data_IF_037319658954
#
_entry.id   IF_037319658954
#
_cell.length_a   1.000
_cell.length_b   1.000
_cell.length_c   1.000
_cell.angle_alpha   90.00
_cell.angle_beta   90.00
_cell.angle_gamma   90.00
#
_symmetry.space_group_name_H-M   'P 1'
#
loop_
_entity.id
_entity.type
_entity.pdbx_description
1 polymer ?
#
# COMPACT_ATOMS: atom_id res chain seq x y z
N UNK A 1 1.48 25.62 -16.41
CA UNK A 1 2.82 24.61 -16.17
C UNK A 1 2.08 23.37 -16.73
N UNK A 2 2.70 22.43 -17.36
CA UNK A 2 2.46 21.39 -17.61
C UNK A 2 1.75 20.49 -16.68
N UNK A 3 1.98 20.29 -15.08
CA UNK A 3 1.53 19.48 -14.40
C UNK A 3 -0.09 20.02 -13.44
N UNK A 4 -0.15 21.51 -13.64
CA UNK A 4 -1.12 22.49 -13.04
C UNK A 4 -2.77 21.71 -13.25
N UNK A 5 -2.71 21.87 -14.57
CA UNK A 5 -4.47 21.05 -14.95
C UNK A 5 -4.49 19.70 -14.35
N UNK A 6 -3.30 18.96 -14.57
CA UNK A 6 -3.63 17.51 -13.51
C UNK A 6 -3.61 17.62 -12.49
N UNK A 7 -3.00 18.60 -11.68
CA UNK A 7 -3.02 18.21 -10.18
C UNK A 7 -4.15 18.67 -9.74
N UNK A 8 -4.95 20.14 -10.35
CA UNK A 8 -6.31 20.70 -9.85
C UNK A 8 -7.20 20.37 -10.54
N UNK A 9 -7.03 19.69 -11.71
CA UNK A 9 -8.49 19.73 -12.62
C UNK A 9 -8.91 17.86 -13.04
N UNK A 10 -7.94 17.10 -12.69
CA UNK A 10 -8.21 15.63 -12.75
C UNK A 10 -9.10 15.02 -12.23
N UNK A 11 -10.10 14.52 -12.64
CA UNK A 11 -11.33 13.84 -11.88
C UNK A 11 -10.65 12.89 -10.65
N UNK A 12 -9.43 11.76 -10.99
CA UNK A 12 -9.04 11.28 -10.00
C UNK A 12 -8.41 11.99 -9.00
N UNK A 13 -7.44 13.04 -9.14
CA UNK A 13 -7.36 13.78 -8.23
C UNK A 13 -8.60 14.54 -7.15
N UNK A 14 -9.31 14.80 -8.14
CA UNK A 14 -10.62 15.53 -7.77
C UNK A 14 -10.83 14.65 -6.02
N UNK A 15 -11.68 12.90 -7.11
CA UNK A 15 -12.50 12.19 -6.05
C UNK A 15 -11.28 11.52 -4.47
N UNK A 16 -9.70 11.58 -5.13
CA UNK A 16 -9.09 11.34 -3.78
C UNK A 16 -8.62 12.58 -2.84
N UNK A 17 -9.40 13.70 -3.30
CA UNK A 17 -9.07 14.72 -2.17
C UNK A 17 -10.36 14.86 -2.17
N UNK A 18 -11.93 14.41 -2.23
CA UNK A 18 -12.97 14.47 -1.79
C UNK A 18 -12.89 13.44 0.21
N UNK A 19 -13.37 13.74 0.81
CA UNK A 19 -13.37 13.45 2.45
C UNK A 19 -14.20 12.14 2.32
N UNK A 20 -13.27 10.87 2.51
CA UNK A 20 -14.01 9.27 2.26
C UNK A 20 -14.76 9.08 4.03
N UNK A 21 -15.58 8.36 3.95
CA UNK A 21 -16.16 7.99 5.13
C UNK A 21 -15.59 7.96 5.67
N UNK A 22 -15.58 7.98 7.14
CA UNK A 22 -14.95 7.84 8.52
C UNK A 22 -14.62 6.24 9.05
N UNK A 23 -15.55 5.49 7.89
CA UNK A 23 -15.90 4.37 8.50
C UNK A 23 -15.77 3.65 10.18
N UNK A 24 -14.59 2.89 10.43
CA UNK A 24 -14.71 2.08 11.65
C UNK A 24 -13.91 3.48 12.73
N UNK A 25 -13.39 4.36 11.92
CA UNK A 25 -12.45 5.70 12.78
C UNK A 25 -13.68 6.74 13.02
N UNK A 26 -14.71 6.54 12.56
CA UNK A 26 -15.81 7.62 12.71
C UNK A 26 -16.44 7.88 14.32
N UNK A 27 -15.75 7.25 15.05
CA UNK A 27 -16.33 7.77 17.10
C UNK A 27 -14.94 8.13 17.18
N UNK A 28 -13.80 7.96 16.90
CA UNK A 28 -12.44 8.27 16.77
C UNK A 28 -12.20 9.85 17.31
N UNK A 29 -11.73 10.12 18.50
CA UNK A 29 -11.37 11.38 18.79
C UNK A 29 -10.23 12.10 18.27
N UNK A 30 -9.78 11.21 17.58
CA UNK A 30 -7.93 11.53 16.73
C UNK A 30 -8.36 11.64 15.11
N UNK A 31 -9.16 11.44 14.96
CA UNK A 31 -10.06 11.54 13.38
C UNK A 31 -9.24 12.75 12.73
N UNK A 32 -10.21 13.94 13.57
CA UNK A 32 -9.74 14.98 12.53
C UNK A 32 -7.79 15.53 12.10
N UNK A 33 -7.29 14.69 13.25
CA UNK A 33 -5.84 14.29 12.91
C UNK A 33 -5.15 13.59 12.18
N UNK A 34 -5.49 12.64 11.31
CA UNK A 34 -5.76 11.54 10.71
C UNK A 34 -6.18 10.79 9.51
N UNK A 35 -7.53 11.46 9.48
CA UNK A 35 -8.49 11.26 8.65
C UNK A 35 -8.36 9.44 8.41
N UNK A 36 -8.57 8.62 8.98
CA UNK A 36 -8.79 7.41 8.85
C UNK A 36 -7.45 6.82 8.54
N UNK A 37 -5.99 7.78 8.33
CA UNK A 37 -4.80 7.33 8.16
C UNK A 37 -4.63 6.85 6.21
N UNK A 38 -3.69 6.34 6.44
CA UNK A 38 -2.56 6.00 4.82
C UNK A 38 -4.11 5.08 4.01
N UNK A 39 -4.65 5.44 2.94
CA UNK A 39 -5.88 4.56 2.21
C UNK A 39 -4.54 3.43 1.08
N UNK A 40 -3.59 3.96 0.73
CA UNK A 40 -2.46 3.48 0.04
C UNK A 40 -1.96 2.11 0.94
N UNK A 41 -1.75 2.18 2.17
CA UNK A 41 -1.56 1.09 3.18
C UNK A 41 -2.53 0.26 3.45
N UNK A 42 -3.79 0.58 3.70
CA UNK A 42 -4.77 -0.31 3.74
C UNK A 42 -4.77 -1.36 2.78
N UNK A 43 -4.61 -0.95 1.56
CA UNK A 43 -5.16 -1.36 0.00
C UNK A 43 -3.76 -2.49 -0.27
N UNK A 44 -2.51 -1.68 -0.05
CA UNK A 44 -1.44 -3.21 0.07
C UNK A 44 -1.44 -4.25 0.97
N UNK A 45 -1.86 -3.84 2.14
CA UNK A 45 -2.18 -4.80 2.80
C UNK A 45 -3.54 -6.09 2.53
N UNK A 46 -4.41 -5.68 2.03
CA UNK A 46 -5.37 -6.09 1.71
C UNK A 46 -6.57 -5.56 3.02
N UNK A 47 -6.10 -4.76 3.78
CA UNK A 47 -7.49 -4.23 4.64
C UNK A 47 -8.57 -3.74 4.36
N UNK A 48 -9.58 -3.19 4.96
CA UNK A 48 -10.75 -2.62 3.72
C UNK A 48 -10.58 -1.01 3.96
N UNK A 49 -11.00 -0.63 2.73
CA UNK A 49 -10.74 1.40 2.99
C UNK A 49 -11.05 2.04 3.76
N UNK A 50 -12.68 1.63 4.53
CA UNK A 50 -13.07 2.03 5.76
C UNK A 50 -13.19 1.28 7.17
N UNK A 51 -12.12 0.60 7.39
CA UNK A 51 -11.23 0.31 8.09
C UNK A 51 -10.21 1.09 8.60
N UNK A 52 -9.13 0.50 9.92
CA UNK A 52 -8.27 1.74 10.33
C UNK A 52 -6.54 0.65 9.19
N UNK A 53 -6.00 2.47 9.59
CA UNK A 53 -5.16 2.34 9.18
C UNK A 53 -4.10 0.81 9.92
N UNK A 54 -3.23 0.29 9.00
CA UNK A 54 -2.24 -0.61 9.81
C UNK A 54 -1.71 0.15 11.08
N UNK A 55 -0.55 1.26 10.13
CA UNK A 55 -0.22 2.14 11.68
C UNK A 55 -1.11 3.02 12.85
N UNK A 56 -2.44 2.32 12.70
CA UNK A 56 -3.28 3.60 13.02
C UNK A 56 -2.47 3.18 15.14
N UNK A 57 -2.19 4.08 15.63
CA UNK A 57 -1.03 4.53 16.74
C UNK A 57 -2.01 4.06 18.10
N UNK A 58 -3.32 3.96 17.69
CA UNK A 58 -4.20 3.16 18.97
C UNK A 58 -4.57 1.92 19.00
N UNK A 59 -3.81 1.06 18.22
CA UNK A 59 -3.53 -0.47 18.45
C UNK A 59 -4.77 -1.01 16.85
N UNK A 60 -5.68 -0.57 16.61
CA UNK A 60 -7.34 -0.99 15.99
C UNK A 60 -6.48 -1.87 14.73
N UNK A 61 -5.35 -1.01 13.64
CA UNK A 61 -5.24 -1.31 12.66
C UNK A 61 -3.90 -2.65 12.83
N UNK A 62 -3.18 -2.87 14.01
CA UNK A 62 -2.45 -4.31 13.80
C UNK A 62 -3.65 -4.78 14.37
N UNK A 63 -4.30 -4.86 15.24
CA UNK A 63 -5.70 -6.13 15.91
C UNK A 63 -5.79 -6.76 14.31
N UNK A 64 -6.66 -5.57 13.54
CA UNK A 64 -7.36 -6.25 12.21
C UNK A 64 -6.28 -6.87 11.10
N UNK A 65 -5.26 -5.75 11.08
CA UNK A 65 -4.03 -6.16 10.17
C UNK A 65 -3.99 -8.03 10.37
N UNK A 66 -4.15 -8.35 11.77
CA UNK A 66 -3.27 -10.04 11.80
C UNK A 66 -4.22 -10.88 11.58
N UNK A 67 -5.76 -10.21 11.01
CA UNK A 67 -6.72 -11.17 10.80
C UNK A 67 -6.99 -10.87 9.23
N UNK A 68 -6.37 -10.57 8.24
CA UNK A 68 -5.82 -10.33 6.93
C UNK A 68 -5.56 -11.55 6.63
N UNK A 69 -6.23 -11.86 5.57
CA UNK A 69 -5.14 -13.44 4.65
C UNK A 69 -4.38 -12.68 3.45
N UNK A 70 -3.56 -13.25 3.64
CA UNK A 70 -1.96 -12.77 2.64
C UNK A 70 -2.74 -13.03 1.22
N UNK A 71 -3.87 -13.09 0.81
CA UNK A 71 -4.88 -13.79 -0.68
C UNK A 71 -5.09 -12.17 -0.83
N UNK A 72 -5.29 -11.64 -0.21
CA UNK A 72 -6.29 -10.40 -0.46
C UNK A 72 -5.02 -9.50 -0.64
N UNK A 73 -3.88 -9.65 -0.41
CA UNK A 73 -3.04 -8.44 -0.10
C UNK A 73 -2.56 -8.48 -1.68
N UNK A 74 -2.40 -7.09 -2.96
CA UNK A 74 -2.42 -7.37 -3.87
C UNK A 74 -1.35 -7.83 -4.51
N UNK A 75 -1.29 -8.50 -5.33
CA UNK A 75 0.08 -9.08 -6.03
C UNK A 75 0.01 -7.82 -7.31
N UNK A 76 1.48 -7.54 -7.24
CA UNK A 76 1.55 -6.75 -8.82
C UNK A 76 1.42 -7.63 -9.94
N UNK A 77 0.82 -7.03 -10.76
CA UNK A 77 0.70 -7.44 -11.88
C UNK A 77 1.85 -7.84 -13.01
N UNK A 78 3.06 -7.29 -12.71
CA UNK A 78 4.78 -7.10 -13.36
C UNK A 78 5.25 -7.87 -12.43
N UNK A 79 6.33 -9.08 -12.59
CA UNK A 79 7.45 -9.73 -12.36
C UNK A 79 8.99 -8.65 -12.91
N UNK A 80 8.84 -7.35 -11.47
CA UNK A 80 10.26 -6.38 -11.61
C UNK A 80 11.28 -7.59 -11.48
N UNK A 81 11.55 -8.93 -10.77
CA UNK A 81 12.67 -8.90 -10.59
C UNK A 81 14.08 -9.23 -11.34
N UNK A 82 15.01 -9.20 -11.00
CA UNK A 82 15.93 -8.95 -11.89
C UNK A 82 16.33 -10.51 -12.57
N UNK A 83 16.76 -10.69 -13.84
CA UNK A 83 16.59 -11.84 -14.53
C UNK A 83 17.85 -12.91 -14.06
N UNK A 84 17.78 -13.81 -13.51
CA UNK A 84 18.77 -14.71 -12.83
C UNK A 84 20.31 -14.51 -13.77
N UNK A 85 21.46 -14.33 -12.88
CA UNK A 85 22.50 -13.95 -13.71
C UNK A 85 22.83 -15.54 -13.74
N UNK A 86 23.13 -15.90 -15.40
CA UNK A 86 23.34 -17.17 -15.90
C UNK A 86 24.92 -17.38 -14.86
N UNK A 87 25.01 -18.74 -13.85
CA UNK A 87 26.09 -18.71 -13.51
C UNK A 87 26.96 -19.51 -14.40
N UNK A 88 28.16 -18.83 -14.18
CA UNK A 88 29.18 -19.04 -15.21
C UNK A 88 29.76 -20.31 -14.59
N UNK A 89 29.96 -21.45 -15.42
CA UNK A 89 30.57 -22.83 -15.23
C UNK A 89 31.93 -22.57 -15.18
N UNK A 90 32.28 -23.11 -14.13
CA UNK A 90 33.71 -23.26 -13.11
C UNK A 90 34.65 -23.75 -14.36
N UNK A 91 35.52 -23.25 -14.33
CA UNK A 91 37.00 -23.56 -15.48
C UNK A 91 37.49 -24.63 -15.15
N UNK A 92 37.33 -25.32 -15.16
CA UNK A 92 38.36 -26.91 -14.60
C UNK A 92 40.01 -26.60 -15.16
N UNK A 93 40.76 -26.07 -14.10
CA UNK A 93 41.92 -26.02 -13.98
C UNK A 93 42.69 -27.76 -14.01
N UNK A 94 43.55 -27.93 -15.40
CA UNK A 94 43.83 -29.03 -15.07
C UNK A 94 45.10 -28.51 -14.31
N UNK A 95 45.64 -29.93 -13.64
CA UNK A 95 46.65 -29.97 -12.92
C UNK A 95 47.01 -30.71 -13.40
N UNK A 96 48.88 -29.94 -12.96
CA UNK A 96 50.34 -30.67 -13.67
C UNK A 96 50.34 -32.43 -12.95
#
# INVERSE_FOLDING_TARGET
>A
GGFTRVWRESELFLGLREPQSAGACASCGAFDACQGGCMAAKFFTGLPLDGPDPECVGGDGEELLAAVPIALAPRPSQDHSKPARPQRAAIPVAGN
#
